data_IF_753653567588
#
_entry.id   IF_753653567588
#
_cell.length_a   1.000
_cell.length_b   1.000
_cell.length_c   1.000
_cell.angle_alpha   90.00
_cell.angle_beta   90.00
_cell.angle_gamma   90.00
#
_symmetry.space_group_name_H-M   'P 1'
#
loop_
_entity.id
_entity.type
_entity.pdbx_description
1 polymer ?
#
# COMPACT_ATOMS: atom_id res chain seq x y z
N UNK A 1 20.77 -16.29 -46.77
CA UNK A 1 21.04 -16.20 -46.14
C UNK A 1 20.33 -14.91 -45.08
N UNK A 2 20.44 -13.37 -45.44
CA UNK A 2 19.89 -12.63 -45.01
C UNK A 2 18.25 -12.55 -44.32
N UNK A 3 17.60 -13.08 -45.54
CA UNK A 3 16.33 -13.75 -45.08
C UNK A 3 16.18 -14.44 -43.96
N UNK A 4 17.05 -15.18 -43.55
CA UNK A 4 16.52 -16.35 -42.47
C UNK A 4 17.23 -15.30 -41.01
N UNK A 5 18.56 -14.51 -40.99
CA UNK A 5 19.02 -13.61 -40.13
C UNK A 5 18.13 -12.35 -39.59
N UNK A 6 17.10 -12.10 -41.14
CA UNK A 6 15.42 -10.88 -40.32
C UNK A 6 14.20 -11.83 -40.04
N UNK A 7 14.57 -13.13 -40.01
CA UNK A 7 13.39 -13.84 -39.61
C UNK A 7 13.87 -14.10 -37.93
N UNK A 8 15.33 -14.65 -38.18
CA UNK A 8 15.72 -14.67 -36.43
C UNK A 8 15.55 -13.08 -35.57
N UNK A 9 16.05 -11.97 -36.02
CA UNK A 9 16.07 -10.53 -35.34
C UNK A 9 14.59 -10.59 -35.04
N UNK A 10 13.53 -10.53 -35.91
CA UNK A 10 12.16 -10.24 -35.36
C UNK A 10 11.55 -11.29 -34.34
N UNK A 11 12.32 -12.83 -34.49
CA UNK A 11 11.79 -13.51 -33.57
C UNK A 11 12.61 -13.40 -31.67
N UNK A 12 13.40 -12.68 -31.77
CA UNK A 12 14.24 -11.67 -30.91
C UNK A 12 13.62 -10.79 -30.07
N UNK A 13 13.17 -9.51 -31.26
CA UNK A 13 12.28 -8.59 -30.60
C UNK A 13 11.06 -9.55 -30.24
N UNK A 14 10.46 -10.00 -30.31
CA UNK A 14 9.22 -10.26 -30.22
C UNK A 14 9.34 -11.19 -28.37
N UNK A 15 10.70 -11.35 -27.70
CA UNK A 15 11.06 -12.00 -27.22
C UNK A 15 11.19 -10.86 -25.76
N UNK A 16 11.03 -9.79 -26.20
CA UNK A 16 11.95 -8.35 -25.29
C UNK A 16 10.83 -7.18 -24.38
N UNK A 17 9.56 -8.16 -25.14
CA UNK A 17 8.20 -7.18 -24.38
C UNK A 17 7.85 -7.45 -22.99
N UNK A 18 8.60 -8.92 -22.42
CA UNK A 18 8.36 -9.15 -21.48
C UNK A 18 8.94 -8.77 -19.76
N UNK A 19 9.85 -7.65 -19.80
CA UNK A 19 10.60 -6.83 -19.08
C UNK A 19 9.85 -5.75 -18.93
N UNK A 20 8.83 -5.13 -19.21
CA UNK A 20 8.30 -3.75 -18.73
C UNK A 20 7.35 -4.17 -17.72
N UNK A 21 7.85 -3.24 -16.71
CA UNK A 21 6.81 -3.46 -15.34
C UNK A 21 5.42 -2.25 -16.15
N UNK A 22 4.25 -2.96 -15.12
CA UNK A 22 2.98 -2.30 -15.23
C UNK A 22 2.93 -1.56 -14.23
N UNK A 23 1.93 -0.08 -14.58
CA UNK A 23 1.75 0.44 -13.62
C UNK A 23 0.08 -0.01 -12.81
N UNK A 24 0.17 -0.43 -11.49
CA UNK A 24 -0.55 -0.48 -10.79
C UNK A 24 -1.35 0.08 -9.53
N UNK A 25 -2.18 0.05 -9.09
CA UNK A 25 -2.80 0.89 -7.92
C UNK A 25 -3.53 0.28 -7.14
N UNK A 26 -3.12 1.00 -6.04
CA UNK A 26 -4.80 0.57 -5.01
C UNK A 26 -4.88 1.86 -4.27
N UNK A 27 -6.29 1.83 -3.67
CA UNK A 27 -6.81 2.44 -2.56
C UNK A 27 -7.47 2.03 -1.89
N UNK A 28 -7.53 3.03 -0.43
CA UNK A 28 -8.16 2.57 1.13
C UNK A 28 -8.70 3.92 1.25
N UNK A 29 -9.58 3.63 1.90
CA UNK A 29 -10.26 4.51 3.23
C UNK A 29 -10.94 4.35 4.50
N UNK A 30 -11.27 4.94 5.29
CA UNK A 30 -11.96 4.33 6.45
C UNK A 30 -11.05 5.23 7.77
N UNK A 31 -12.32 5.31 9.03
CA UNK A 31 -12.26 5.67 9.93
C UNK A 31 -11.56 5.62 11.06
N UNK A 32 -11.15 6.20 11.44
CA UNK A 32 -9.86 6.12 13.13
C UNK A 32 -10.50 6.25 14.62
N UNK A 33 -11.32 5.75 15.33
CA UNK A 33 -12.00 6.28 16.61
C UNK A 33 -11.00 5.83 17.97
N UNK A 34 -10.48 6.53 18.78
CA UNK A 34 -9.57 6.16 19.67
C UNK A 34 -11.29 6.75 21.20
N UNK A 35 -11.38 4.77 21.53
CA UNK A 35 -12.69 5.06 22.91
C UNK A 35 -14.04 6.06 22.78
N UNK A 36 -14.16 5.80 21.26
CA UNK A 36 -15.52 6.65 20.86
C UNK A 36 -15.51 8.12 20.39
N UNK A 37 -14.35 8.24 20.17
CA UNK A 37 -13.89 9.60 19.72
C UNK A 37 -13.12 9.66 18.49
N UNK A 38 -13.11 10.31 17.33
CA UNK A 38 -12.59 10.82 16.20
C UNK A 38 -11.28 10.51 16.90
N UNK A 39 -10.36 9.94 16.16
CA UNK A 39 -8.79 9.88 16.37
C UNK A 39 -8.07 10.83 15.14
N UNK A 40 -8.13 12.04 15.29
CA UNK A 40 -7.36 12.87 14.25
C UNK A 40 -6.20 12.89 13.89
N UNK A 41 -5.47 13.12 13.03
CA UNK A 41 -3.91 13.07 13.07
C UNK A 41 -3.28 12.28 12.80
N UNK A 42 -4.06 10.79 12.64
CA UNK A 42 -3.32 9.87 12.56
C UNK A 42 -2.84 9.95 11.77
N UNK A 43 -1.29 8.89 11.21
CA UNK A 43 -0.76 8.52 10.53
C UNK A 43 -0.99 7.14 9.69
N UNK A 44 -1.46 7.65 8.76
CA UNK A 44 -1.87 6.58 7.75
C UNK A 44 -0.62 6.36 6.24
N UNK A 45 -0.38 4.78 5.85
CA UNK A 45 0.12 4.80 4.89
C UNK A 45 0.01 3.79 4.20
N UNK A 46 0.05 4.24 2.64
CA UNK A 46 -0.21 2.51 1.84
C UNK A 46 1.06 2.28 1.66
N UNK A 47 1.26 0.80 1.45
CA UNK A 47 2.77 0.35 0.56
C UNK A 47 2.55 -0.70 -0.40
N UNK A 48 3.18 -0.92 -1.15
CA UNK A 48 3.50 -2.20 -1.72
C UNK A 48 4.62 -2.92 -0.95
N UNK A 49 4.05 -4.53 -0.41
CA UNK A 49 4.56 -4.67 0.54
C UNK A 49 5.80 -6.03 -1.06
N UNK A 50 6.60 -5.79 -0.97
CA UNK A 50 7.86 -6.77 -1.54
C UNK A 50 8.10 -7.73 -0.87
N UNK A 51 7.96 -9.28 -1.03
CA UNK A 51 8.64 -10.56 -0.74
C UNK A 51 10.01 -10.84 -1.67
N UNK A 52 10.35 -9.92 -2.43
CA UNK A 52 11.21 -10.00 -3.45
C UNK A 52 12.63 -9.87 -2.66
N UNK A 53 13.94 -10.63 -2.59
CA UNK A 53 15.07 -10.21 -2.13
C UNK A 53 15.63 -8.97 -3.09
N UNK A 54 15.71 -7.79 -1.91
CA UNK A 54 16.25 -6.64 -3.16
C UNK A 54 15.48 -5.62 -3.80
N UNK A 55 14.05 -5.64 -3.75
CA UNK A 55 12.88 -5.03 -3.99
C UNK A 55 12.59 -4.61 -2.39
N UNK A 56 12.58 -3.44 -2.02
CA UNK A 56 12.22 -2.58 -0.89
C UNK A 56 10.69 -2.09 -1.05
N UNK A 57 10.04 -2.40 0.39
CA UNK A 57 8.35 -2.09 0.36
C UNK A 57 8.04 -0.79 -0.46
N UNK A 58 7.62 -0.44 -1.19
CA UNK A 58 7.11 1.13 -1.97
C UNK A 58 6.37 1.66 -1.65
N UNK A 59 6.89 3.15 -0.89
CA UNK A 59 5.65 4.20 -0.68
C UNK A 59 4.69 4.66 -1.26
N UNK A 60 3.71 4.04 -1.69
CA UNK A 60 2.73 4.00 -2.65
C UNK A 60 1.92 5.47 -2.41
N UNK A 61 1.39 5.39 -1.15
CA UNK A 61 1.05 7.09 -0.40
C UNK A 61 0.54 7.51 1.46
N UNK A 62 0.98 8.78 1.24
CA UNK A 62 0.55 8.41 2.71
C UNK A 62 -0.43 9.92 3.17
N UNK A 63 -0.53 10.18 4.36
CA UNK A 63 -1.57 10.86 4.54
C UNK A 63 -2.01 10.98 6.33
N UNK A 64 -3.12 11.94 6.84
CA UNK A 64 -3.02 11.94 8.11
C UNK A 64 -4.70 11.89 8.05
N UNK A 65 -5.69 11.51 9.03
CA UNK A 65 -6.73 11.17 9.29
C UNK A 65 -7.03 12.70 9.55
N UNK A 66 -7.98 13.34 9.27
CA UNK A 66 -9.06 14.16 9.57
C UNK A 66 -9.77 14.87 10.68
N UNK A 67 -10.20 15.81 11.08
CA UNK A 67 -10.84 16.00 12.47
C UNK A 67 -12.23 15.02 12.99
N UNK A 68 -12.68 14.37 11.70
CA UNK A 68 -13.74 13.17 12.24
C UNK A 68 -12.79 12.17 12.52
N UNK A 69 -11.77 11.81 12.31
CA UNK A 69 -11.08 10.51 11.94
C UNK A 69 -10.55 10.04 10.80
N UNK A 70 -11.02 10.42 9.73
CA UNK A 70 -11.50 10.01 8.54
C UNK A 70 -10.06 9.92 7.42
N UNK A 71 -9.72 9.09 6.71
CA UNK A 71 -8.64 9.12 5.83
C UNK A 71 -9.52 8.41 4.47
N UNK A 72 -8.55 8.48 3.06
CA UNK A 72 -8.32 8.56 2.10
C UNK A 72 -7.22 8.02 1.33
N UNK A 73 -6.50 7.49 0.85
CA UNK A 73 -5.49 7.18 0.39
C UNK A 73 -5.20 6.48 -1.32
N UNK A 74 -4.55 7.03 -2.66
CA UNK A 74 -4.49 6.48 -3.30
C UNK A 74 -3.15 6.62 -3.77
N UNK A 75 -2.21 5.50 -4.58
CA UNK A 75 -0.92 5.28 -4.36
C UNK A 75 -0.93 4.49 -6.08
N UNK A 76 0.18 4.19 -6.52
CA UNK A 76 0.50 3.27 -7.75
C UNK A 76 1.76 3.08 -7.56
N UNK A 77 2.28 1.72 -7.94
CA UNK A 77 3.89 1.82 -8.40
C UNK A 77 3.91 0.96 -9.40
N UNK A 78 5.14 1.23 -10.15
CA UNK A 78 5.53 -0.01 -11.62
C UNK A 78 6.26 -1.13 -11.03
N UNK A 79 5.53 -2.25 -11.22
CA UNK A 79 5.81 -3.64 -10.70
C UNK A 79 5.08 -4.54 -12.20
N UNK A 80 6.50 -5.84 -11.53
CA UNK A 80 6.58 -6.55 -13.27
C UNK A 80 5.27 -7.77 -12.33
N UNK A 81 5.28 -8.46 -10.94
CA UNK A 81 4.58 -8.82 -10.30
C UNK A 81 3.22 -8.13 -10.23
N UNK A 82 2.24 -9.02 -9.72
CA UNK A 82 1.02 -7.83 -9.27
C UNK A 82 1.42 -7.72 -7.77
N UNK A 83 0.98 -5.73 -7.28
CA UNK A 83 1.56 -5.57 -6.00
C UNK A 83 0.50 -6.46 -4.89
N UNK A 84 1.41 -6.51 -4.02
CA UNK A 84 0.77 -6.68 -2.48
C UNK A 84 0.44 -5.65 -1.60
N UNK A 85 -0.97 -4.48 -2.00
CA UNK A 85 -0.87 -3.59 -1.07
C UNK A 85 -1.56 -3.53 0.16
N UNK A 86 -0.62 -2.50 1.08
CA UNK A 86 -0.96 -2.84 2.89
C UNK A 86 -1.42 -1.39 3.02
N UNK A 87 -2.35 -1.63 4.50
CA UNK A 87 -2.02 -0.16 4.99
C UNK A 87 -1.58 -0.24 6.30
N UNK A 88 -0.91 0.85 6.52
CA UNK A 88 0.14 1.00 7.81
C UNK A 88 -0.73 2.06 8.54
N UNK A 89 -0.58 1.93 9.74
CA UNK A 89 -2.08 2.79 10.86
C UNK A 89 -0.82 2.90 12.20
N UNK A 90 -0.39 3.98 12.24
CA UNK A 90 0.31 4.56 13.24
C UNK A 90 -0.60 5.37 14.27
N UNK A 91 -0.44 4.90 15.49
CA UNK A 91 -1.22 5.86 16.42
C UNK A 91 -0.72 5.91 18.17
N UNK A 92 -0.96 6.77 18.82
CA UNK A 92 -0.91 6.50 20.17
C UNK A 92 -2.09 6.57 21.22
N UNK A 93 -3.05 5.98 20.53
CA UNK A 93 -3.99 5.36 20.77
C UNK A 93 -3.75 5.08 22.57
N UNK A 94 -4.23 5.10 23.64
CA UNK A 94 -4.18 4.49 25.26
C UNK A 94 -2.97 3.96 25.31
N UNK A 95 -1.55 4.80 24.99
CA UNK A 95 -0.20 4.48 25.05
C UNK A 95 0.74 5.31 25.44
N UNK A 96 -0.28 6.85 25.91
CA UNK A 96 0.75 7.16 27.24
C UNK A 96 1.75 7.99 27.10
N UNK A 97 2.86 8.48 28.01
CA UNK A 97 4.27 8.72 27.32
C UNK A 97 5.00 7.49 26.99
N UNK A 98 4.91 6.85 25.93
CA UNK A 98 6.10 6.24 25.49
C UNK A 98 6.60 5.94 24.42
N UNK A 99 7.71 6.35 23.84
CA UNK A 99 8.42 6.53 22.68
C UNK A 99 7.80 5.91 21.46
N UNK A 100 8.07 6.35 20.41
CA UNK A 100 7.62 5.53 19.19
C UNK A 100 6.48 5.26 18.96
N UNK A 101 5.22 4.79 17.82
CA UNK A 101 4.13 5.26 17.36
C UNK A 101 3.78 3.63 17.48
N UNK A 102 2.42 3.41 18.35
CA UNK A 102 1.56 1.94 18.09
C UNK A 102 1.79 1.66 16.26
N UNK A 103 2.07 0.73 15.62
CA UNK A 103 1.81 0.19 14.30
C UNK A 103 1.16 -0.80 14.17
N UNK A 104 -0.02 -0.75 13.42
CA UNK A 104 -0.35 -2.38 12.88
C UNK A 104 -0.77 -2.36 11.18
N UNK A 105 -1.00 -3.10 10.49
CA UNK A 105 -0.99 -3.55 9.38
C UNK A 105 -2.00 -4.25 8.60
N UNK A 106 -2.83 -3.57 7.62
CA UNK A 106 -4.02 -4.35 6.90
C UNK A 106 -3.90 -4.49 6.14
N UNK A 107 -3.38 -5.73 5.21
CA UNK A 107 -3.37 -6.15 3.67
C UNK A 107 -4.95 -6.02 3.01
N UNK A 108 -4.73 -5.11 2.58
CA UNK A 108 -5.71 -5.15 0.92
C UNK A 108 -5.61 -6.45 0.07
N UNK A 109 -7.17 -6.73 0.08
CA UNK A 109 -7.57 -7.96 -1.01
C UNK A 109 -6.97 -7.68 -2.65
N UNK A 110 -6.37 -8.39 -2.73
CA UNK A 110 -5.67 -8.20 -4.66
C UNK A 110 -7.48 -7.42 -5.51
N UNK A 111 -8.27 -8.11 -5.12
CA UNK A 111 -9.06 -7.74 -6.00
C UNK A 111 -9.62 -6.05 -5.99
N UNK A 112 -8.88 -5.53 -4.84
CA UNK A 112 -9.05 -4.14 -5.67
C UNK A 112 -7.53 -3.50 -5.99
N UNK A 113 -6.57 -4.23 -6.52
CA UNK A 113 -5.55 -3.79 -7.28
C UNK A 113 -6.20 -3.15 -8.89
N UNK A 114 -6.11 -2.25 -9.39
CA UNK A 114 -6.30 -1.68 -10.52
C UNK A 114 -4.94 -1.28 -11.20
N UNK A 115 -5.07 -1.45 -12.83
CA UNK A 115 -4.07 -1.32 -13.78
C UNK A 115 -4.50 0.09 -13.93
N UNK A 116 -3.23 0.53 -14.44
CA UNK A 116 -3.12 2.14 -14.07
C UNK A 116 -2.22 2.87 -13.03
N UNK A 117 -2.54 3.98 -13.14
CA UNK A 117 -2.27 5.51 -11.76
C UNK A 117 -3.47 5.34 -11.14
N UNK A 118 -4.70 5.26 -11.37
CA UNK A 118 -5.43 5.91 -10.50
C UNK A 118 -6.82 4.47 -10.07
N UNK A 119 -6.79 4.01 -9.19
CA UNK A 119 -7.25 2.66 -8.51
C UNK A 119 -8.34 2.99 -9.06
N UNK A 120 -9.25 2.18 -9.36
CA UNK A 120 -10.74 1.88 -9.53
C UNK A 120 -11.60 1.83 -9.00
N UNK A 121 -11.49 0.79 -7.88
CA UNK A 121 -12.48 0.46 -6.43
C UNK A 121 -11.03 0.90 -5.19
N UNK A 122 -11.94 1.45 -4.41
CA UNK A 122 -11.41 2.02 -3.05
C UNK A 122 -11.72 0.98 -2.17
N UNK A 123 -10.60 0.41 -1.34
CA UNK A 123 -11.08 -0.39 0.06
C UNK A 123 -11.68 0.08 0.93
N UNK A 124 -12.37 -0.24 1.58
CA UNK A 124 -13.10 -0.01 2.61
C UNK A 124 -12.97 -0.46 3.64
N UNK A 125 -11.74 0.31 4.87
CA UNK A 125 -11.53 -0.47 6.04
C UNK A 125 -12.87 -0.24 7.07
N UNK A 126 -13.58 0.32 6.89
CA UNK A 126 -14.83 0.67 7.68
C UNK A 126 -14.31 1.51 8.75
N UNK A 127 -14.83 1.60 9.89
CA UNK A 127 -14.45 2.25 11.36
C UNK A 127 -13.20 1.29 12.41
N UNK A 128 -12.37 1.79 12.26
CA UNK A 128 -11.97 0.90 13.66
C UNK A 128 -11.43 1.87 15.03
N UNK A 129 -11.35 0.88 15.11
CA UNK A 129 -11.22 1.22 16.86
C UNK A 129 -9.76 0.93 17.39
N UNK A 130 -9.40 2.03 17.83
CA UNK A 130 -7.81 2.06 18.08
C UNK A 130 -7.20 2.00 19.27
N UNK A 131 -8.67 1.40 20.59
CA UNK A 131 -8.22 1.11 21.84
C UNK A 131 -7.48 -0.53 22.11
N UNK A 132 -7.89 -1.28 20.90
CA UNK A 132 -7.78 -2.51 21.35
C UNK A 132 -5.97 -2.80 20.87
N UNK A 133 -5.58 -3.86 20.81
CA UNK A 133 -4.38 -4.43 20.55
C UNK A 133 -4.58 -4.95 19.36
N UNK A 134 -4.01 -4.93 18.03
CA UNK A 134 -3.88 -5.66 16.64
C UNK A 134 -3.16 -6.83 16.57
N UNK A 135 -3.29 -8.30 15.94
CA UNK A 135 -2.65 -9.21 15.67
C UNK A 135 -1.63 -8.58 14.90
N UNK A 136 -0.16 -8.76 15.41
CA UNK A 136 1.02 -8.18 15.06
C UNK A 136 1.27 -6.97 14.78
N UNK A 137 0.84 -6.12 15.61
CA UNK A 137 1.20 -4.94 16.77
C UNK A 137 2.30 -4.96 16.53
N UNK A 138 3.38 -3.45 15.89
CA UNK A 138 4.78 -3.22 16.45
C UNK A 138 5.03 -1.55 17.13
N UNK A 139 5.75 -1.46 17.40
CA UNK A 139 6.13 0.06 17.25
C UNK A 139 7.21 0.38 16.37
N UNK A 140 6.78 1.42 15.98
CA UNK A 140 7.42 2.36 14.55
C UNK A 140 8.35 3.74 14.99
N UNK A 141 9.22 3.90 15.14
CA UNK A 141 10.11 5.12 15.37
C UNK A 141 10.34 6.16 14.03
N UNK A 142 10.30 5.72 13.13
CA UNK A 142 10.94 5.61 11.82
C UNK A 142 9.99 5.91 10.81
N UNK A 143 9.22 6.71 11.08
CA UNK A 143 7.70 6.62 9.87
C UNK A 143 8.52 7.86 8.80
#
# INVERSE_FOLDING_TARGET
MIFKVIILILSIITLSQCLIGRTQSAGVRGRLICDGKPASGVLVKLWDEDDTPGDADDLMAKGKTDRDGNFELKGHTDEMTPIDPKLNIYHDCNDGLKPCQRKFTIKLPNSYISSGKNPKKIYDAGTIQLAGKFPGETRDCLH
#
